data_IF_942686287354
#
_entry.id   IF_942686287354
#
_cell.length_a   1.000
_cell.length_b   1.000
_cell.length_c   1.000
_cell.angle_alpha   90.00
_cell.angle_beta   90.00
_cell.angle_gamma   90.00
#
_symmetry.space_group_name_H-M   'P 1'
#
loop_
_entity.id
_entity.type
_entity.pdbx_description
1 polymer ?
#
# COMPACT_ATOMS: atom_id res chain seq x y z
N UNK A 1 -3.79 -5.61 -16.91
CA UNK A 1 -4.56 -5.28 -16.03
C UNK A 1 -5.96 -6.17 -15.94
N UNK A 2 -6.43 -7.00 -15.16
CA UNK A 2 -8.30 -7.21 -15.30
C UNK A 2 -8.90 -6.42 -15.07
N UNK A 3 -10.15 -6.78 -15.35
CA UNK A 3 -11.47 -6.33 -15.81
C UNK A 3 -11.94 -5.06 -14.72
N UNK A 4 -11.79 -5.70 -13.39
CA UNK A 4 -12.26 -4.84 -12.49
C UNK A 4 -11.52 -3.16 -12.42
N UNK A 5 -10.22 -3.68 -12.46
CA UNK A 5 -9.06 -2.30 -12.53
C UNK A 5 -9.11 -1.55 -13.54
N UNK A 6 -9.34 -2.49 -14.87
CA UNK A 6 -9.36 -1.75 -16.16
C UNK A 6 -10.50 -0.76 -16.07
N UNK A 7 -11.78 -1.29 -15.33
CA UNK A 7 -13.40 -0.38 -15.57
C UNK A 7 -13.07 1.00 -15.10
N UNK A 8 -12.40 0.21 -13.72
CA UNK A 8 -12.35 2.09 -13.02
C UNK A 8 -11.68 3.02 -14.23
N UNK A 9 -10.15 2.68 -14.67
CA UNK A 9 -10.07 3.72 -15.18
C UNK A 9 -10.42 3.94 -16.84
N UNK A 10 -11.11 3.19 -17.15
CA UNK A 10 -11.97 3.35 -18.15
C UNK A 10 -13.31 3.87 -17.88
N UNK A 11 -13.94 4.15 -16.68
CA UNK A 11 -14.94 5.02 -16.49
C UNK A 11 -14.18 6.36 -16.48
N UNK A 12 -13.11 6.39 -15.49
CA UNK A 12 -12.91 7.88 -14.88
C UNK A 12 -12.37 8.74 -16.40
N UNK A 13 -11.06 7.93 -17.05
CA UNK A 13 -10.18 8.62 -17.99
C UNK A 13 -10.60 8.17 -19.35
N UNK A 14 -10.33 6.97 -19.56
CA UNK A 14 -10.27 6.50 -21.30
C UNK A 14 -12.00 6.23 -22.03
N UNK A 15 -13.00 6.56 -21.36
CA UNK A 15 -14.33 7.02 -21.79
C UNK A 15 -14.69 5.50 -22.32
N UNK A 16 -15.12 4.61 -21.75
CA UNK A 16 -14.98 2.81 -21.96
C UNK A 16 -14.15 2.64 -23.56
N UNK A 17 -13.04 3.00 -23.92
CA UNK A 17 -12.13 2.39 -24.69
C UNK A 17 -11.16 1.58 -24.54
N UNK A 18 -10.70 1.69 -23.09
CA UNK A 18 -9.73 0.00 -23.15
C UNK A 18 -10.59 -1.01 -23.29
N UNK A 19 -10.00 -2.30 -23.33
CA UNK A 19 -10.76 -3.41 -23.11
C UNK A 19 -9.47 -4.51 -23.06
N UNK A 20 -9.73 -5.74 -22.64
CA UNK A 20 -8.97 -6.88 -21.85
C UNK A 20 -8.14 -7.38 -23.24
N UNK A 21 -7.17 -7.70 -23.22
CA UNK A 21 -6.39 -8.31 -24.15
C UNK A 21 -7.18 -10.11 -24.39
N UNK A 22 -7.26 -10.30 -23.21
CA UNK A 22 -7.96 -11.85 -23.45
C UNK A 22 -8.97 -11.44 -22.10
N UNK A 23 -9.82 -13.40 -22.47
CA UNK A 23 -10.36 -12.98 -20.86
C UNK A 23 -10.06 -14.34 -20.08
N UNK A 24 -8.18 -14.46 -19.75
CA UNK A 24 -7.79 -14.73 -19.05
C UNK A 24 -7.38 -13.68 -18.29
N UNK A 25 -6.47 -12.29 -19.05
CA UNK A 25 -6.27 -11.26 -18.52
C UNK A 25 -7.57 -10.28 -17.89
N UNK A 26 -8.81 -10.62 -18.38
CA UNK A 26 -9.44 -10.18 -17.35
C UNK A 26 -10.28 -10.21 -16.40
N UNK A 27 -9.74 -12.31 -16.62
CA UNK A 27 -10.46 -12.63 -15.04
C UNK A 27 -8.95 -12.90 -14.02
N UNK A 28 -8.13 -12.68 -14.05
CA UNK A 28 -6.71 -12.56 -13.90
C UNK A 28 -7.16 -12.07 -12.15
N UNK A 29 -6.46 -13.05 -10.91
CA UNK A 29 -6.74 -12.48 -9.53
C UNK A 29 -5.50 -12.30 -9.27
N UNK A 30 -5.35 -12.46 -8.14
CA UNK A 30 -4.24 -12.45 -7.15
C UNK A 30 -3.83 -13.59 -6.98
N UNK A 31 -2.89 -14.39 -6.44
CA UNK A 31 -2.27 -15.84 -6.23
C UNK A 31 -1.80 -15.95 -5.07
N UNK A 32 -2.61 -16.18 -4.33
CA UNK A 32 -2.42 -16.50 -2.53
C UNK A 32 -2.81 -18.23 -1.80
N UNK A 33 -1.15 -18.48 -1.98
CA UNK A 33 -1.42 -19.68 -2.23
C UNK A 33 -1.76 -20.46 -0.37
N UNK A 34 -0.67 -19.29 0.73
CA UNK A 34 -1.43 -20.07 1.82
C UNK A 34 -2.32 -19.19 2.52
N UNK A 35 -3.54 -19.09 1.98
CA UNK A 35 -5.10 -17.46 2.42
C UNK A 35 -5.14 -18.37 4.03
N UNK A 36 -5.61 -19.31 4.24
CA UNK A 36 -5.99 -19.58 5.15
C UNK A 36 -4.80 -20.04 6.29
N UNK A 37 -3.90 -20.58 6.41
CA UNK A 37 -2.76 -20.63 7.16
C UNK A 37 -1.68 -19.59 6.84
N UNK A 38 -1.87 -19.21 6.23
CA UNK A 38 -1.16 -17.21 6.85
C UNK A 38 -2.00 -16.45 7.72
N UNK A 39 -3.24 -16.31 7.17
CA UNK A 39 -4.31 -15.65 8.16
C UNK A 39 -4.36 -16.31 9.27
N UNK A 40 -4.38 -17.87 9.76
CA UNK A 40 -4.41 -18.34 10.83
C UNK A 40 -2.90 -18.18 12.09
N UNK A 41 -2.17 -17.80 11.06
CA UNK A 41 -0.75 -17.36 11.63
C UNK A 41 -0.76 -16.07 11.86
N UNK A 42 -1.30 -15.43 11.27
CA UNK A 42 -1.36 -13.73 11.65
C UNK A 42 -1.94 -13.54 12.49
N UNK A 43 -3.32 -14.71 13.21
CA UNK A 43 -4.06 -14.15 14.46
C UNK A 43 -3.86 -15.40 15.40
N UNK A 44 -2.26 -15.89 15.75
CA UNK A 44 -2.10 -16.84 16.37
C UNK A 44 -1.49 -15.71 17.51
N UNK A 45 -2.02 -16.45 18.80
CA UNK A 45 -2.02 -15.87 19.85
C UNK A 45 -0.55 -15.15 20.33
N UNK A 46 0.86 -15.24 20.06
CA UNK A 46 1.98 -15.02 20.15
C UNK A 46 2.34 -13.97 19.48
N UNK A 47 2.08 -13.30 18.34
CA UNK A 47 2.57 -12.04 17.65
C UNK A 47 1.84 -11.20 18.33
N UNK A 48 2.81 -10.24 19.00
CA UNK A 48 2.75 -8.96 19.91
C UNK A 48 2.43 -8.14 18.88
N UNK A 49 1.36 -7.40 18.43
CA UNK A 49 1.43 -5.90 17.32
C UNK A 49 0.33 -5.66 16.52
N UNK A 50 0.21 -6.46 16.20
CA UNK A 50 -1.45 -6.32 15.06
C UNK A 50 -2.55 -7.41 15.18
N UNK A 51 -2.73 -8.42 15.94
CA UNK A 51 -3.86 -9.04 16.36
C UNK A 51 -5.69 -8.34 16.41
N UNK A 52 -5.35 -6.86 16.49
CA UNK A 52 -6.33 -6.10 16.18
C UNK A 52 -7.38 -5.82 14.92
N UNK A 53 -6.68 -6.89 14.14
CA UNK A 53 -7.81 -6.39 12.72
C UNK A 53 -9.10 -7.34 13.09
N UNK A 54 -9.47 -7.76 14.23
CA UNK A 54 -11.00 -8.23 14.15
C UNK A 54 -11.78 -7.44 15.11
N UNK A 55 -12.96 -6.92 14.25
CA UNK A 55 -13.93 -6.35 14.78
C UNK A 55 -15.27 -7.27 14.94
N UNK A 56 -16.39 -7.56 16.39
CA UNK A 56 -17.33 -8.20 15.93
C UNK A 56 -17.10 -9.84 15.27
N UNK A 57 -15.98 -10.35 15.47
CA UNK A 57 -15.48 -11.90 14.84
C UNK A 57 -15.50 -11.65 13.56
N UNK A 58 -15.05 -10.45 12.53
CA UNK A 58 -14.86 -10.24 11.10
C UNK A 58 -13.25 -9.41 11.12
N UNK A 59 -12.47 -10.29 10.56
CA UNK A 59 -11.42 -10.03 10.05
C UNK A 59 -11.41 -9.15 8.79
N UNK A 60 -10.82 -7.50 9.35
CA UNK A 60 -11.02 -6.51 8.10
C UNK A 60 -9.57 -6.82 6.84
N UNK A 61 -8.56 -7.77 7.35
CA UNK A 61 -7.60 -8.16 6.60
C UNK A 61 -8.30 -9.50 5.67
N UNK A 62 -8.53 -10.21 6.29
CA UNK A 62 -9.19 -11.38 5.64
C UNK A 62 -10.21 -11.24 4.60
N UNK A 63 -10.92 -10.18 4.68
CA UNK A 63 -11.97 -9.35 3.90
C UNK A 63 -11.24 -8.72 2.42
N UNK A 64 -9.98 -8.01 2.57
CA UNK A 64 -8.85 -7.40 1.42
C UNK A 64 -8.03 -8.05 0.95
N UNK A 65 -7.90 -9.17 1.68
CA UNK A 65 -7.17 -10.36 0.84
C UNK A 65 -7.96 -11.16 0.12
N UNK A 66 -9.09 -11.49 -0.23
CA UNK A 66 -9.92 -12.10 -0.96
C UNK A 66 -9.55 -11.78 -1.89
N UNK A 67 -9.15 -12.48 -3.16
CA UNK A 67 -8.58 -12.67 -4.47
C UNK A 67 -10.05 -12.19 -5.60
N UNK A 68 -11.14 -12.43 -5.33
CA UNK A 68 -12.21 -11.85 -6.12
C UNK A 68 -12.28 -10.68 -5.44
N UNK A 69 -11.99 -10.19 -4.34
CA UNK A 69 -12.07 -8.64 -4.37
C UNK A 69 -10.94 -7.62 -5.08
N UNK A 70 -10.90 -7.88 -6.54
CA UNK A 70 -9.87 -7.00 -7.53
C UNK A 70 -9.44 -5.51 -7.26
N UNK A 71 -10.75 -4.77 -6.80
CA UNK A 71 -10.44 -3.86 -6.07
C UNK A 71 -10.68 -3.33 -4.76
N UNK A 72 -10.69 -3.00 -3.86
CA UNK A 72 -10.94 -2.23 -2.75
C UNK A 72 -10.45 -0.51 -2.79
N UNK A 73 -11.39 0.20 -2.04
CA UNK A 73 -11.10 0.93 -1.23
C UNK A 73 -11.47 1.23 0.23
N UNK A 74 -9.94 1.35 1.03
CA UNK A 74 -10.54 0.98 2.57
C UNK A 74 -10.51 2.63 2.96
N UNK A 75 -12.14 2.84 3.68
CA UNK A 75 -12.14 3.87 4.43
C UNK A 75 -11.77 4.06 5.90
N UNK A 76 -11.24 4.74 6.27
CA UNK A 76 -10.55 5.36 7.51
C UNK A 76 -10.79 6.12 8.29
N UNK A 77 -11.95 6.85 8.16
CA UNK A 77 -13.01 8.04 8.67
C UNK A 77 -13.04 7.88 9.87
N UNK A 78 -13.38 6.44 10.09
CA UNK A 78 -13.86 5.89 11.91
C UNK A 78 -12.92 5.31 12.43
N UNK A 79 -11.21 5.09 12.20
CA UNK A 79 -9.80 5.03 12.57
C UNK A 79 -9.51 5.91 13.57
N UNK A 80 -9.11 5.88 14.86
CA UNK A 80 -8.84 7.51 15.14
C UNK A 80 -6.76 7.62 14.58
N UNK A 81 -7.07 8.86 14.63
CA UNK A 81 -6.08 9.45 13.58
C UNK A 81 -6.10 10.73 12.75
N UNK A 82 -4.84 10.71 12.04
CA UNK A 82 -4.70 11.47 10.91
C UNK A 82 -3.74 11.94 10.68
N UNK A 83 -3.60 13.10 9.58
CA UNK A 83 -2.40 13.99 9.00
C UNK A 83 -1.83 14.25 10.18
N UNK A 84 -0.34 14.10 9.68
CA UNK A 84 0.55 14.85 10.49
C UNK A 84 1.29 15.61 9.76
N UNK A 85 2.01 16.63 9.93
CA UNK A 85 3.00 16.77 9.36
C UNK A 85 4.28 16.35 10.11
N UNK A 86 5.47 15.74 9.51
CA UNK A 86 6.46 15.26 9.72
C UNK A 86 7.42 16.10 10.50
N UNK A 87 8.32 15.69 11.85
CA UNK A 87 9.31 16.86 12.54
C UNK A 87 10.29 16.98 11.19
N UNK A 88 10.12 17.58 10.57
CA UNK A 88 11.44 18.15 9.22
C UNK A 88 11.71 19.48 10.40
N UNK A 89 13.09 19.98 10.58
CA UNK A 89 13.00 21.17 11.38
C UNK A 89 13.12 22.17 10.43
N UNK A 90 12.75 22.82 11.10
CA UNK A 90 13.60 24.44 10.76
C UNK A 90 14.75 25.21 10.05
N UNK A 91 15.38 24.87 9.53
CA UNK A 91 16.26 25.56 8.44
C UNK A 91 16.32 25.41 7.00
N UNK A 92 16.99 26.49 7.01
CA UNK A 92 16.91 27.00 5.23
C UNK A 92 17.69 26.24 4.47
N UNK A 93 16.22 25.87 3.33
CA UNK A 93 17.01 24.82 2.22
C UNK A 93 15.66 24.11 0.68
N UNK A 94 15.57 25.28 -0.01
CA UNK A 94 14.64 24.90 -1.01
C UNK A 94 15.04 23.20 -1.35
N UNK A 95 14.27 22.34 -0.71
CA UNK A 95 14.02 20.68 -0.58
C UNK A 95 12.28 20.54 -0.35
N UNK A 96 11.84 21.03 -1.40
CA UNK A 96 9.89 21.41 -1.72
C UNK A 96 9.95 19.91 -1.30
N UNK A 97 9.51 19.22 -0.31
CA UNK A 97 8.64 17.74 -0.17
C UNK A 97 7.79 18.03 0.80
N UNK A 98 6.54 18.34 0.32
CA UNK A 98 5.66 18.59 1.66
C UNK A 98 5.77 16.96 2.65
N UNK A 99 5.75 17.93 4.03
CA UNK A 99 6.03 17.11 4.99
C UNK A 99 4.81 15.73 5.57
N UNK A 100 3.68 16.11 5.22
CA UNK A 100 2.56 15.41 5.24
C UNK A 100 2.80 13.87 5.17
N UNK A 101 2.26 13.28 6.06
CA UNK A 101 2.27 11.83 6.80
C UNK A 101 0.77 11.03 7.68
N UNK A 102 0.83 10.00 7.14
CA UNK A 102 -0.24 9.45 7.88
C UNK A 102 0.06 8.07 8.43
N UNK A 103 0.11 8.20 10.33
CA UNK A 103 1.02 6.94 10.71
C UNK A 103 -0.30 5.80 10.69
N UNK A 104 -1.73 6.41 11.00
CA UNK A 104 -2.76 5.47 11.18
C UNK A 104 -2.65 4.50 9.53
N UNK A 105 -2.49 5.02 8.27
CA UNK A 105 -2.46 5.08 7.16
C UNK A 105 -1.31 3.77 6.85
N UNK A 106 0.01 4.40 7.28
CA UNK A 106 1.34 3.85 7.09
C UNK A 106 1.45 2.21 8.08
N UNK A 107 0.31 1.94 8.99
CA UNK A 107 0.03 1.07 9.78
C UNK A 107 -0.54 -0.28 9.36
N UNK A 108 -1.82 0.71 8.99
CA UNK A 108 -2.60 -0.02 8.27
C UNK A 108 -1.76 -0.99 6.58
N UNK A 109 -1.52 -0.13 5.94
CA UNK A 109 -0.57 -0.79 4.61
C UNK A 109 0.60 -1.94 5.70
N UNK A 110 1.45 -1.45 6.63
CA UNK A 110 2.38 -2.29 6.93
C UNK A 110 1.17 -3.76 7.17
N UNK A 111 0.38 -3.76 8.08
CA UNK A 111 -0.46 -4.89 7.94
C UNK A 111 -1.13 -5.87 7.22
N UNK A 112 -1.59 -5.23 6.33
CA UNK A 112 -2.21 -5.43 5.06
C UNK A 112 -0.99 -6.45 4.29
N UNK A 113 0.25 -5.78 4.06
CA UNK A 113 1.58 -6.16 3.54
C UNK A 113 1.97 -7.63 4.43
N UNK A 114 2.21 -7.31 5.51
CA UNK A 114 2.48 -8.41 5.92
C UNK A 114 1.30 -9.75 5.93
N UNK A 115 -0.01 -8.75 5.85
CA UNK A 115 -1.06 -10.27 5.60
C UNK A 115 -0.76 -11.03 4.22
N UNK A 116 -0.35 -10.26 3.15
CA UNK A 116 -0.11 -10.99 1.68
C UNK A 116 0.94 -11.26 2.07
N UNK A 117 2.41 -11.62 2.76
CA UNK A 117 3.29 -11.91 3.11
C UNK A 117 2.80 -13.85 3.31
N UNK A 118 2.51 -13.56 4.52
CA UNK A 118 2.52 -14.60 5.79
C UNK A 118 1.04 -15.73 4.98
N UNK A 119 0.70 -14.46 4.09
CA UNK A 119 -0.80 -15.63 2.77
C UNK A 119 0.56 -16.36 1.46
N UNK A 120 1.70 -16.25 1.56
CA UNK A 120 1.76 -16.43 0.72
C UNK A 120 2.53 -15.40 -0.97
N UNK A 121 2.08 -14.35 -1.00
CA UNK A 121 2.54 -13.53 -2.10
C UNK A 121 3.92 -12.84 -1.71
N UNK A 122 4.22 -13.10 -2.74
CA UNK A 122 5.76 -12.75 -3.20
C UNK A 122 5.83 -11.18 -2.76
N UNK A 123 7.25 -10.97 -1.92
CA UNK A 123 7.23 -9.40 -1.87
C UNK A 123 7.96 -8.51 -2.74
N UNK A 124 7.92 -9.02 -4.19
CA UNK A 124 8.32 -8.61 -5.13
C UNK A 124 7.33 -8.40 -6.27
N UNK A 125 5.93 -8.67 -5.75
CA UNK A 125 4.76 -8.82 -6.43
C UNK A 125 3.97 -7.91 -5.90
N UNK A 126 4.19 -7.06 -4.50
CA UNK A 126 3.33 -6.14 -3.87
C UNK A 126 4.16 -4.60 -4.16
N UNK A 127 3.86 -3.57 -4.57
CA UNK A 127 3.82 -2.32 -5.11
C UNK A 127 3.31 -1.38 -4.05
N UNK A 128 4.03 -0.26 -3.41
CA UNK A 128 2.87 0.37 -2.29
C UNK A 128 3.32 2.05 -3.16
N UNK A 129 2.77 2.88 -3.08
CA UNK A 129 2.45 4.07 -3.97
C UNK A 129 1.83 5.32 -2.61
N UNK A 130 2.51 6.14 -2.85
CA UNK A 130 1.66 7.14 -2.28
C UNK A 130 2.20 9.08 -2.44
N UNK A 131 1.27 10.08 -2.72
CA UNK A 131 1.57 11.03 -3.52
C UNK A 131 2.68 11.92 -2.69
N UNK A 132 3.29 11.58 -1.30
CA UNK A 132 3.82 12.03 0.07
C UNK A 132 5.17 11.47 0.13
N UNK A 133 6.42 11.92 -0.25
CA UNK A 133 7.54 11.26 -0.11
C UNK A 133 7.44 10.84 1.91
N UNK A 134 7.36 11.67 2.66
CA UNK A 134 7.43 11.64 3.79
C UNK A 134 6.68 10.43 4.49
N UNK A 135 5.15 10.32 3.81
CA UNK A 135 4.81 8.96 3.77
C UNK A 135 5.37 7.53 3.41
N UNK A 136 5.88 7.74 2.42
CA UNK A 136 6.67 6.68 2.01
C UNK A 136 7.74 6.26 3.22
N UNK A 137 8.72 7.05 3.41
CA UNK A 137 9.60 6.78 4.58
C UNK A 137 8.65 6.39 5.99
N UNK A 138 7.59 6.63 6.04
CA UNK A 138 7.09 5.74 7.43
C UNK A 138 6.39 4.54 7.15
N UNK A 139 6.01 4.06 6.09
CA UNK A 139 5.52 2.91 5.47
C UNK A 139 6.99 2.28 5.74
N UNK A 140 8.14 2.70 4.95
CA UNK A 140 9.69 1.92 5.16
C UNK A 140 10.21 1.76 6.62
N UNK A 141 9.81 2.50 7.33
CA UNK A 141 9.70 1.71 8.61
C UNK A 141 8.98 1.29 9.49
N UNK A 142 7.73 1.08 9.07
CA UNK A 142 7.03 -0.35 9.22
C UNK A 142 7.17 -1.21 8.54
N UNK A 143 7.51 -1.26 7.35
CA UNK A 143 7.22 -2.62 6.91
C UNK A 143 9.03 -3.26 7.07
N UNK A 144 9.98 -2.44 8.12
CA UNK A 144 11.40 -3.38 8.36
C UNK A 144 11.24 -4.27 9.40
N UNK A 145 10.14 -3.93 9.97
CA UNK A 145 9.70 -5.43 11.21
C UNK A 145 9.30 -6.70 10.33
N UNK A 146 8.95 -6.69 9.09
CA UNK A 146 8.21 -7.33 8.54
C UNK A 146 8.85 -8.03 7.14
N UNK A 147 9.73 -7.31 6.55
CA UNK A 147 10.10 -7.56 5.54
C UNK A 147 12.21 -7.31 5.31
N UNK A 148 12.50 -6.83 6.36
CA UNK A 148 14.05 -6.49 6.40
C UNK A 148 13.80 -5.29 5.58
N UNK A 149 13.21 -4.54 5.11
CA UNK A 149 13.23 -3.28 3.92
C UNK A 149 14.47 -2.02 5.01
N UNK A 150 15.31 -1.25 4.40
CA UNK A 150 16.08 -0.11 4.62
C UNK A 150 15.20 1.11 3.95
N UNK A 151 15.02 2.25 4.45
CA UNK A 151 14.86 3.40 3.72
C UNK A 151 16.37 4.56 4.27
N UNK A 152 16.73 5.15 3.08
CA UNK A 152 17.71 5.98 2.96
C UNK A 152 16.89 7.51 3.18
N UNK A 153 17.65 8.48 3.85
CA UNK A 153 17.15 9.53 4.16
C UNK A 153 16.55 10.84 2.75
N UNK A 154 16.98 10.34 1.86
CA UNK A 154 16.79 11.21 0.52
C UNK A 154 15.01 10.48 -0.31
N UNK A 155 14.73 9.38 0.89
CA UNK A 155 13.41 8.97 -0.18
C UNK A 155 12.59 8.42 -1.24
N UNK A 156 14.04 8.02 -1.13
CA UNK A 156 14.38 7.19 -2.72
C UNK A 156 15.01 5.88 -2.12
N UNK A 157 13.80 4.81 -1.49
CA UNK A 157 14.08 3.43 -0.63
C UNK A 157 15.10 2.76 -2.18
N UNK A 158 16.56 2.99 -1.90
CA UNK A 158 17.36 1.88 -2.44
C UNK A 158 18.22 0.93 -1.36
N UNK A 159 17.91 -0.40 -1.62
CA UNK A 159 17.87 -1.85 -0.96
C UNK A 159 19.02 -2.27 -1.45
N UNK A 160 20.14 -1.98 -0.55
CA UNK A 160 21.39 -3.01 -0.75
C UNK A 160 21.36 -4.37 0.12
N UNK A 161 22.13 -5.63 -0.93
CA UNK A 161 21.72 -6.80 -0.63
C UNK A 161 22.54 -7.67 0.28
N UNK A 162 21.72 -8.25 1.48
CA UNK A 162 22.18 -9.38 2.29
C UNK A 162 21.29 -10.17 2.07
N UNK A 163 21.24 -11.12 0.80
CA UNK A 163 20.68 -12.44 0.60
C UNK A 163 20.22 -12.73 -0.98
N UNK A 164 21.15 -13.34 -1.58
CA UNK A 164 20.74 -13.64 -2.87
C UNK A 164 19.22 -14.32 -2.61
N UNK A 165 18.31 -13.55 -4.17
CA UNK A 165 16.84 -14.36 -3.99
C UNK A 165 15.72 -14.18 -3.24
N UNK A 166 15.73 -13.13 -2.44
CA UNK A 166 14.24 -12.52 -1.95
C UNK A 166 14.16 -11.49 -2.81
N UNK A 167 12.92 -11.38 -3.21
CA UNK A 167 12.50 -10.24 -4.12
C UNK A 167 11.79 -8.97 -2.80
N UNK A 168 11.87 -8.25 -3.50
CA UNK A 168 11.32 -7.12 -2.21
C UNK A 168 9.96 -6.16 -2.32
N UNK A 169 9.54 -5.58 -1.71
CA UNK A 169 7.98 -4.73 -1.63
C UNK A 169 8.93 -3.60 -2.03
N UNK A 170 8.23 -3.06 -3.40
CA UNK A 170 8.78 -1.81 -4.01
C UNK A 170 7.55 -0.74 -3.56
N UNK A 171 7.94 0.09 -3.13
CA UNK A 171 7.88 1.58 -2.17
C UNK A 171 8.32 2.62 -3.14
N UNK A 172 7.24 3.66 -3.79
CA UNK A 172 7.62 4.90 -4.25
C UNK A 172 6.56 5.87 -4.79
N UNK A 173 6.96 6.55 -5.16
CA UNK A 173 5.88 8.14 -5.26
C UNK A 173 5.40 7.28 -6.94
N UNK A 174 4.30 8.03 -6.52
CA UNK A 174 3.26 7.62 -7.87
C UNK A 174 3.96 8.53 -9.28
N UNK A 175 4.76 9.12 -9.43
CA UNK A 175 5.44 9.48 -10.84
C UNK A 175 6.85 8.67 -11.06
N UNK A 176 7.32 8.22 -9.94
CA UNK A 176 8.40 7.26 -9.61
C UNK A 176 7.86 5.71 -10.08
N UNK A 177 6.45 5.03 -10.23
CA UNK A 177 5.43 4.15 -10.68
C UNK A 177 4.73 4.19 -12.26
N UNK A 178 5.06 5.32 -12.96
CA UNK A 178 4.69 5.46 -14.25
C UNK A 178 5.90 4.14 -14.68
N UNK A 179 4.39 3.34 -15.63
CA UNK A 179 5.07 2.41 -16.77
C UNK A 179 5.67 1.42 -15.71
N UNK A 180 5.62 1.24 -14.89
CA UNK A 180 5.81 0.53 -14.11
C UNK A 180 4.12 -0.78 -13.28
N UNK A 181 4.17 -2.01 -13.08
CA UNK A 181 3.18 -3.00 -12.79
C UNK A 181 3.51 -3.85 -12.10
N UNK A 182 2.06 -4.41 -11.28
CA UNK A 182 2.76 -5.87 -10.27
C UNK A 182 1.33 -5.56 -10.12
N UNK A 183 1.18 -7.21 -9.51
CA UNK A 183 0.40 -8.09 -9.63
C UNK A 183 -0.42 -7.60 -8.12
N UNK A 184 -0.08 -6.89 -6.91
CA UNK A 184 -0.74 -5.85 -6.26
C UNK A 184 -0.23 -5.10 -5.78
N UNK A 185 -1.43 -3.67 -5.71
CA UNK A 185 -0.64 -2.89 -5.57
C UNK A 185 -1.31 -1.47 -4.51
N UNK A 186 -0.47 -1.37 -3.15
CA UNK A 186 -1.37 -0.86 -2.59
C UNK A 186 -0.91 1.24 -2.23
N UNK A 187 -2.32 1.88 -2.04
CA UNK A 187 -1.85 3.00 -2.23
C UNK A 187 -2.47 3.78 -1.10
N UNK A 188 -1.44 4.49 -0.96
CA UNK A 188 -1.73 5.12 0.73
C UNK A 188 -2.00 7.09 0.33
N UNK A 189 -3.18 7.32 0.57
CA UNK A 189 -3.45 8.49 0.10
C UNK A 189 -3.36 9.99 0.80
N UNK A 190 -2.85 9.58 2.46
CA UNK A 190 -2.38 9.90 3.26
C UNK A 190 -3.06 11.36 4.33
N UNK A 191 -3.95 11.91 3.08
CA UNK A 191 -5.49 13.53 3.42
C UNK A 191 -6.25 13.04 3.95
N UNK A 192 -6.13 13.42 5.22
CA UNK A 192 -7.27 13.30 6.36
C UNK A 192 -7.29 14.01 7.22
N UNK A 193 -8.05 15.44 7.11
CA UNK A 193 -7.91 16.66 7.97
C UNK A 193 -9.46 17.23 7.67
N UNK A 194 -9.92 18.20 8.93
CA UNK A 194 -11.13 18.38 9.10
C UNK A 194 -11.26 19.80 8.27
N UNK A 195 -10.33 20.41 7.49
CA UNK A 195 -10.23 21.32 6.38
C UNK A 195 -10.37 20.93 5.26
N UNK A 196 -11.01 19.83 4.88
CA UNK A 196 -11.03 19.08 3.74
C UNK A 196 -10.30 19.55 2.46
N UNK A 197 -8.44 19.50 2.95
CA UNK A 197 -7.70 20.32 2.08
C UNK A 197 -7.33 18.87 1.66
N UNK A 198 -7.21 19.02 0.29
CA UNK A 198 -6.50 17.62 -0.24
C UNK A 198 -5.06 18.07 -1.16
N UNK A 199 -4.82 19.67 -1.13
CA UNK A 199 -3.99 19.97 -1.77
C UNK A 199 -3.71 19.26 -3.39
N UNK A 200 -2.60 18.60 -3.84
CA UNK A 200 -2.06 18.57 -5.14
C UNK A 200 -2.78 16.83 -5.44
N UNK A 201 -3.73 16.29 -4.56
CA UNK A 201 -4.42 15.48 -4.76
C UNK A 201 -5.85 15.82 -6.12
N UNK A 202 -5.84 16.98 -6.13
CA UNK A 202 -7.06 17.11 -7.08
C UNK A 202 -6.69 17.39 -8.17
N UNK A 203 -5.01 17.18 -8.37
CA UNK A 203 -4.64 17.17 -9.90
C UNK A 203 -4.64 16.14 -11.02
N UNK A 204 -5.94 15.83 -11.59
CA UNK A 204 -6.58 14.98 -12.48
C UNK A 204 -5.61 14.78 -13.66
N UNK A 205 -4.45 14.06 -13.87
CA UNK A 205 -3.51 13.95 -15.03
C UNK A 205 -4.23 13.07 -16.35
#
# INVERSE_FOLDING_TARGET
MCEDIMHISNTLIYGSRLKCGSPTVANSILHIPMFKDGLMRLHSKNLTGYSQCSVNGICWIEQLLDPNRRVCFVDTDQVPGGESNGTGGSAGGNSGGSLVQNVVEAKLVGQLVQGLIRCGVDAGEIGIMSPYRAQLRLIGHELKGVTGVSTDDNGATQVNPTGEGAAEVEVLTIDKYQGRDKNCVLVSLVRSNTKKNVSFLFDFK
#
